data_IF_473885175454
#
_entry.id   IF_473885175454
#
_cell.length_a   1.000
_cell.length_b   1.000
_cell.length_c   1.000
_cell.angle_alpha   90.00
_cell.angle_beta   90.00
_cell.angle_gamma   90.00
#
_symmetry.space_group_name_H-M   'P 1'
#
loop_
_entity.id
_entity.type
_entity.pdbx_description
1 polymer ?
#
# COMPACT_ATOMS: atom_id res chain seq x y z
N UNK A 1 -16.23 -3.92 4.41
CA UNK A 1 -15.34 -3.36 4.17
C UNK A 1 -15.05 -2.97 3.04
N UNK A 2 -13.50 -1.84 2.16
CA UNK A 2 -13.43 -0.79 1.76
C UNK A 2 -13.13 -1.69 0.22
N UNK A 3 -13.86 -1.66 -0.70
CA UNK A 3 -13.49 -1.85 -2.04
C UNK A 3 -11.73 -1.56 -2.27
N UNK A 4 -11.70 -0.29 -1.97
CA UNK A 4 -10.45 0.26 -2.45
C UNK A 4 -9.21 -0.46 -1.58
N UNK A 5 -9.55 -1.09 -0.57
CA UNK A 5 -8.17 -1.60 0.28
C UNK A 5 -8.17 -3.14 -1.05
N UNK A 6 -8.91 -3.50 -1.51
CA UNK A 6 -8.43 -5.14 -2.00
C UNK A 6 -7.66 -4.70 -3.30
N UNK A 7 -8.50 -3.29 -4.13
CA UNK A 7 -7.59 -3.18 -5.03
C UNK A 7 -5.96 -2.37 -4.75
N UNK A 8 -5.84 -1.93 -3.77
CA UNK A 8 -4.64 -1.78 -3.32
C UNK A 8 -3.70 -3.02 -2.65
N UNK A 9 -4.36 -3.73 -2.16
CA UNK A 9 -3.55 -5.12 -1.55
C UNK A 9 -3.41 -6.22 -2.77
N UNK A 10 -4.02 -6.01 -4.25
CA UNK A 10 -4.04 -6.64 -5.01
C UNK A 10 -2.70 -6.50 -5.69
N UNK A 11 -2.01 -5.03 -6.44
CA UNK A 11 -1.09 -4.40 -6.54
C UNK A 11 0.37 -4.37 -5.78
N UNK A 12 -0.01 -4.34 -4.18
CA UNK A 12 1.05 -4.34 -3.78
C UNK A 12 1.20 -5.70 -3.31
N UNK A 13 0.34 -7.21 -3.36
CA UNK A 13 1.15 -8.51 -3.98
C UNK A 13 1.72 -8.42 -5.02
N UNK A 14 1.32 -8.37 -6.06
CA UNK A 14 1.81 -8.10 -7.28
C UNK A 14 3.16 -7.86 -7.45
N UNK A 15 3.60 -6.39 -6.53
CA UNK A 15 4.83 -6.04 -6.77
C UNK A 15 5.86 -7.10 -5.49
N UNK A 16 5.13 -7.10 -4.31
CA UNK A 16 6.12 -7.65 -3.26
C UNK A 16 6.27 -8.98 -3.94
N UNK A 17 5.73 -9.88 -4.45
CA UNK A 17 5.86 -11.06 -5.42
C UNK A 17 6.99 -10.67 -6.58
N UNK A 18 7.07 -10.06 -6.78
CA UNK A 18 8.49 -9.27 -8.00
C UNK A 18 9.72 -9.18 -6.89
N UNK A 19 9.72 -9.24 -5.60
CA UNK A 19 10.55 -9.04 -4.84
C UNK A 19 10.51 -7.51 -4.56
N UNK A 20 9.77 -6.72 -5.06
CA UNK A 20 9.73 -5.14 -4.95
C UNK A 20 9.00 -4.39 -3.87
N UNK A 21 9.50 -3.73 -2.96
CA UNK A 21 8.82 -3.21 -2.23
C UNK A 21 7.99 -1.54 -2.96
N UNK A 22 6.80 -1.32 -2.73
CA UNK A 22 6.28 -0.72 -3.90
C UNK A 22 6.00 0.70 -2.84
N UNK A 23 6.20 1.94 -3.40
CA UNK A 23 5.71 3.17 -2.98
C UNK A 23 4.38 3.75 -3.43
N UNK A 24 3.61 4.84 -2.34
CA UNK A 24 2.70 5.27 -2.75
C UNK A 24 2.85 5.63 -4.62
N UNK A 25 3.60 5.99 -4.96
CA UNK A 25 3.41 6.59 -6.25
C UNK A 25 3.52 5.03 -7.39
N UNK A 26 4.23 3.97 -6.85
CA UNK A 26 4.44 2.33 -7.46
C UNK A 26 2.83 2.16 -7.54
N UNK A 27 2.38 2.49 -6.21
CA UNK A 27 0.75 1.84 -6.36
C UNK A 27 -0.03 2.67 -7.22
N UNK A 28 -0.04 3.93 -6.72
CA UNK A 28 -1.15 4.71 -7.85
C UNK A 28 -1.14 4.80 -9.50
N UNK A 29 0.60 4.37 -9.52
CA UNK A 29 0.55 3.78 -11.33
C UNK A 29 -0.47 2.84 -11.86
N UNK A 30 -0.63 1.88 -10.74
CA UNK A 30 -1.43 0.63 -11.20
C UNK A 30 -2.91 0.61 -10.59
N UNK A 31 -3.20 2.04 -10.04
CA UNK A 31 -4.65 2.08 -9.63
C UNK A 31 -5.32 2.97 -10.29
N UNK A 32 -6.58 3.00 -9.82
CA UNK A 32 -7.18 4.47 -10.36
C UNK A 32 -7.17 5.72 -9.17
N UNK A 33 -6.24 5.05 -8.16
CA UNK A 33 -5.94 6.24 -7.10
C UNK A 33 -5.09 7.27 -7.50
N UNK A 34 -4.85 8.71 -6.72
CA UNK A 34 -3.97 9.70 -7.03
C UNK A 34 -3.08 8.79 -5.65
N UNK A 35 -1.11 9.22 -5.59
CA UNK A 35 -0.46 9.05 -4.81
C UNK A 35 -1.29 9.57 -3.10
N UNK A 36 -1.91 10.32 -2.78
CA UNK A 36 -2.41 11.07 -1.83
C UNK A 36 -3.14 10.37 -1.62
N UNK A 37 -4.34 9.52 -2.29
CA UNK A 37 -5.33 8.68 -2.11
C UNK A 37 -4.90 7.24 -1.21
N UNK A 38 -3.38 6.48 -2.43
CA UNK A 38 -3.52 5.77 -1.72
C UNK A 38 -2.53 6.03 -0.66
N UNK A 39 -1.50 6.86 0.11
CA UNK A 39 -1.33 7.16 1.49
C UNK A 39 -1.71 7.08 2.50
N UNK A 40 -3.54 8.10 2.24
CA UNK A 40 -4.25 7.77 3.35
C UNK A 40 -5.25 6.15 3.06
N UNK A 41 -4.97 5.33 2.32
CA UNK A 41 -5.62 4.28 2.35
C UNK A 41 -4.53 3.35 3.06
N UNK A 42 -2.98 3.56 2.67
CA UNK A 42 -1.85 2.79 3.10
C UNK A 42 -1.94 2.92 4.52
N UNK A 43 -2.22 4.26 5.11
CA UNK A 43 -2.47 4.77 6.73
C UNK A 43 -3.55 4.16 7.30
N UNK A 44 -4.87 4.13 6.78
CA UNK A 44 -5.59 3.33 7.24
C UNK A 44 -5.58 1.07 7.43
N UNK A 45 -4.82 1.26 6.59
CA UNK A 45 -4.42 -0.09 6.56
C UNK A 45 -3.47 -0.62 7.02
N UNK A 46 -2.66 0.22 7.69
CA UNK A 46 -1.83 -0.01 8.74
C UNK A 46 -2.20 -0.16 10.04
N UNK A 47 -3.25 0.59 10.09
CA UNK A 47 -3.64 0.86 11.71
C UNK A 47 -4.68 -0.12 11.91
N UNK A 48 -5.37 -1.35 10.93
CA UNK A 48 -5.65 -2.26 10.55
C UNK A 48 -5.14 -3.47 10.99
N UNK A 49 -3.92 -3.28 10.70
CA UNK A 49 -2.79 -4.29 10.43
C UNK A 49 -3.02 -5.33 9.35
N UNK A 50 -3.77 -4.83 8.36
CA UNK A 50 -3.41 -5.34 6.50
C UNK A 50 -2.29 -5.60 6.17
N UNK A 51 -1.15 -4.69 6.30
CA UNK A 51 -0.14 -4.27 5.81
C UNK A 51 1.10 -3.96 7.03
N UNK A 52 2.07 -4.16 6.95
CA UNK A 52 3.89 -3.26 7.40
C UNK A 52 4.11 -2.42 6.25
N UNK A 53 3.98 -0.94 6.29
CA UNK A 53 4.80 0.07 5.79
C UNK A 53 5.68 0.53 6.73
N UNK A 54 6.44 1.56 5.99
CA UNK A 54 7.60 2.70 6.72
C UNK A 54 7.17 4.02 5.81
N UNK A 55 6.94 4.67 6.78
CA UNK A 55 6.74 6.28 6.40
C UNK A 55 8.37 6.93 6.20
N UNK A 56 8.41 7.64 4.65
CA UNK A 56 9.51 7.96 4.65
C UNK A 56 9.36 9.83 4.72
N UNK A 57 10.17 10.52 5.14
CA UNK A 57 10.50 12.05 5.22
C UNK A 57 10.65 12.10 3.90
N UNK A 58 10.88 12.61 2.73
CA UNK A 58 11.30 13.17 1.67
C UNK A 58 10.95 14.86 1.61
N UNK A 59 12.26 15.53 1.10
CA UNK A 59 11.97 16.96 0.83
C UNK A 59 11.46 17.64 0.76
N UNK A 60 10.00 16.69 -0.12
CA UNK A 60 9.22 17.80 -0.10
C UNK A 60 7.86 17.08 0.01
N UNK A 61 7.58 15.90 1.35
CA UNK A 61 6.51 15.31 2.09
C UNK A 61 7.08 14.23 2.41
N UNK A 62 5.96 13.55 3.04
CA UNK A 62 5.83 11.80 3.24
C UNK A 62 5.28 11.19 1.97
N UNK A 63 6.04 10.23 2.43
CA UNK A 63 5.48 8.40 1.30
C UNK A 63 5.55 7.89 2.30
N UNK A 64 4.86 5.94 1.87
CA UNK A 64 5.08 5.33 2.24
C UNK A 64 5.59 4.28 1.27
N UNK A 65 6.29 3.37 2.31
CA UNK A 65 7.05 2.04 1.22
C UNK A 65 6.56 0.86 1.85
N UNK A 66 6.00 0.17 1.30
CA UNK A 66 5.22 -1.19 1.75
C UNK A 66 5.74 -1.67 1.87
N UNK A 67 6.44 -2.67 3.10
CA UNK A 67 6.93 -3.83 3.03
C UNK A 67 6.87 -5.47 2.98
N UNK A 68 5.15 -5.36 3.72
CA UNK A 68 4.53 -6.59 3.40
C UNK A 68 3.35 -6.69 3.60
N UNK A 69 2.57 -7.50 3.10
CA UNK A 69 1.10 -8.23 3.73
C UNK A 69 1.38 -8.74 4.69
N UNK A 70 -0.04 -8.33 5.82
CA UNK A 70 0.09 -9.49 7.02
C UNK A 70 -1.01 -10.25 6.69
N UNK A 71 -1.13 -11.49 7.39
CA UNK A 71 -2.01 -12.63 6.87
C UNK A 71 -3.47 -12.22 6.80
N UNK A 72 -3.88 -10.94 7.89
CA UNK A 72 -5.11 -10.50 7.75
C UNK A 72 -5.19 -9.89 6.32
N UNK A 73 -4.05 -8.84 5.65
CA UNK A 73 -3.95 -8.48 4.11
C UNK A 73 -4.18 -9.73 3.14
N UNK A 74 -3.11 -10.78 3.79
CA UNK A 74 -3.57 -11.73 2.52
C UNK A 74 -4.95 -12.58 2.27
N UNK A 75 -5.30 -12.63 3.36
CA UNK A 75 -6.80 -13.53 3.45
C UNK A 75 -7.87 -12.69 2.77
N UNK A 76 -7.41 -11.33 2.21
CA UNK A 76 -8.18 -10.52 1.34
C UNK A 76 -8.12 -10.21 -0.24
N UNK A 77 -7.05 -11.59 -0.62
CA UNK A 77 -7.13 -11.49 -1.71
C UNK A 77 -7.83 -12.81 -2.56
#
# INVERSE_FOLDING_TARGET
MKQEYIAVIKVVNKFLKQGEEPDTSMIAKETSFTSQQVYDLITGMEEKGLLIAFEIDMCCGEDYVVKELTEKGKAML
#
